data_IF_806458542550
#
_entry.id   IF_806458542550
#
_cell.length_a   1.000
_cell.length_b   1.000
_cell.length_c   1.000
_cell.angle_alpha   90.00
_cell.angle_beta   90.00
_cell.angle_gamma   90.00
#
_symmetry.space_group_name_H-M   'P 1'
#
loop_
_entity.id
_entity.type
_entity.pdbx_description
1 polymer ?
#
# COMPACT_ATOMS: atom_id res chain seq x y z
N UNK A 1 14.87 13.56 30.91
CA UNK A 1 14.88 15.14 30.31
C UNK A 1 14.96 14.40 29.13
N UNK A 2 15.96 13.30 28.45
CA UNK A 2 16.05 13.04 26.70
C UNK A 2 14.69 11.98 26.28
N UNK A 3 14.16 11.93 27.15
CA UNK A 3 12.68 10.53 26.75
C UNK A 3 11.44 12.12 26.70
N UNK A 4 11.54 13.09 27.13
CA UNK A 4 10.53 13.82 26.92
C UNK A 4 11.51 14.75 25.93
N UNK A 5 12.68 14.97 25.56
CA UNK A 5 12.99 15.82 24.34
C UNK A 5 12.48 15.18 22.71
N UNK A 6 12.33 13.52 22.98
CA UNK A 6 12.68 12.96 22.13
C UNK A 6 10.77 12.79 21.68
N UNK A 7 9.63 12.78 22.72
CA UNK A 7 8.48 13.21 22.66
C UNK A 7 7.88 14.53 21.96
N UNK A 8 8.35 15.42 22.02
CA UNK A 8 8.39 16.62 21.40
C UNK A 8 8.57 16.55 20.07
N UNK A 9 9.97 15.93 19.38
CA UNK A 9 10.13 15.66 18.53
C UNK A 9 8.95 14.74 17.77
N UNK A 10 8.94 13.81 18.12
CA UNK A 10 7.66 12.75 17.53
C UNK A 10 6.32 13.71 17.46
N UNK A 11 6.21 14.46 18.31
CA UNK A 11 4.98 15.49 17.47
C UNK A 11 4.99 15.99 16.38
N UNK A 12 6.15 16.58 16.01
CA UNK A 12 5.85 16.71 14.76
C UNK A 12 6.09 15.89 13.14
N UNK A 13 5.97 14.46 13.69
CA UNK A 13 5.69 13.84 12.92
C UNK A 13 4.25 13.48 12.14
N UNK A 14 4.24 13.45 10.58
CA UNK A 14 2.94 13.32 10.08
C UNK A 14 2.69 12.08 8.89
N UNK A 15 3.69 10.98 9.56
CA UNK A 15 3.19 9.90 9.68
C UNK A 15 4.52 9.04 7.81
N UNK A 16 5.25 10.11 7.01
CA UNK A 16 6.14 10.24 6.02
C UNK A 16 7.24 10.49 6.54
N UNK A 17 7.39 10.57 7.74
CA UNK A 17 9.01 11.02 8.04
C UNK A 17 10.06 9.54 7.94
N UNK A 18 11.50 10.22 8.08
CA UNK A 18 12.40 8.52 8.10
C UNK A 18 13.33 9.12 9.38
N UNK A 19 13.21 8.15 9.70
CA UNK A 19 14.18 8.13 11.04
C UNK A 19 15.61 7.69 11.27
N UNK A 20 16.30 8.26 11.14
CA UNK A 20 17.97 7.41 10.55
C UNK A 20 18.68 7.29 12.68
N UNK A 21 18.89 6.04 12.70
CA UNK A 21 19.50 5.92 14.42
C UNK A 21 20.63 4.75 14.21
N UNK A 22 22.12 5.92 14.30
CA UNK A 22 23.17 5.43 14.28
C UNK A 22 23.91 4.91 15.46
N UNK A 23 24.45 3.93 15.71
CA UNK A 23 25.23 3.50 16.97
C UNK A 23 24.38 3.72 18.57
N UNK A 24 24.71 4.65 19.12
CA UNK A 24 23.69 4.75 20.52
C UNK A 24 22.62 5.50 20.11
N UNK A 25 22.59 6.58 18.94
CA UNK A 25 21.70 6.79 18.51
C UNK A 25 20.54 6.08 17.94
N UNK A 26 20.66 5.14 17.70
CA UNK A 26 19.90 3.84 17.15
C UNK A 26 18.46 3.88 18.10
N UNK A 27 19.13 4.31 19.67
CA UNK A 27 18.13 3.36 20.94
C UNK A 27 17.32 5.19 20.74
N UNK A 28 17.49 5.75 20.61
CA UNK A 28 16.86 7.26 20.36
C UNK A 28 15.72 6.75 19.31
N UNK A 29 16.02 6.58 18.25
CA UNK A 29 15.17 6.32 16.62
C UNK A 29 14.06 5.59 17.01
N UNK A 30 14.63 3.79 17.89
CA UNK A 30 13.79 3.28 18.11
C UNK A 30 12.30 3.78 19.03
N UNK A 31 13.39 4.80 19.78
CA UNK A 31 12.46 5.05 20.90
C UNK A 31 11.36 6.12 20.00
N UNK A 32 11.84 7.27 19.07
CA UNK A 32 10.87 7.76 18.36
C UNK A 32 9.55 7.15 17.41
N UNK A 33 9.82 5.82 16.61
CA UNK A 33 9.19 4.74 16.37
C UNK A 33 8.33 4.61 16.80
N UNK A 34 8.36 3.87 18.13
CA UNK A 34 7.15 3.91 19.46
C UNK A 34 6.11 5.09 19.32
N UNK A 35 6.42 6.08 19.35
CA UNK A 35 5.66 6.80 19.31
C UNK A 35 4.73 7.20 18.30
N UNK A 36 5.02 7.90 17.42
CA UNK A 36 4.59 7.71 16.30
C UNK A 36 4.69 7.07 15.34
N UNK A 37 3.85 7.05 14.28
CA UNK A 37 3.58 6.28 12.96
C UNK A 37 4.78 6.65 12.26
N UNK A 38 5.23 6.47 10.79
CA UNK A 38 6.50 6.76 10.26
C UNK A 38 6.41 6.06 8.80
N UNK A 39 7.32 6.72 7.92
CA UNK A 39 7.44 5.99 6.85
C UNK A 39 8.29 4.84 6.65
N UNK A 40 9.66 5.09 7.25
CA UNK A 40 10.63 4.38 7.60
C UNK A 40 11.76 4.41 8.13
N UNK A 41 11.80 3.39 9.01
CA UNK A 41 13.02 3.27 10.08
C UNK A 41 14.56 2.74 9.63
N UNK A 42 15.36 3.05 9.72
CA UNK A 42 16.78 2.77 9.53
C UNK A 42 17.60 2.76 10.40
N UNK A 43 18.44 1.68 11.30
CA UNK A 43 19.13 1.25 11.92
C UNK A 43 20.56 0.71 11.71
N UNK A 44 21.46 1.54 11.71
CA UNK A 44 23.02 1.63 11.63
C UNK A 44 23.67 1.21 12.36
N UNK A 45 24.29 0.23 12.73
CA UNK A 45 25.14 -0.55 13.74
C UNK A 45 24.72 0.08 14.70
N UNK A 46 23.47 0.09 15.42
CA UNK A 46 23.01 0.32 16.20
C UNK A 46 23.52 -0.70 17.72
N UNK A 47 23.48 0.24 18.73
CA UNK A 47 23.50 -0.38 19.85
C UNK A 47 22.07 -0.31 20.84
N UNK A 48 21.69 -1.47 20.90
CA UNK A 48 20.75 -1.39 21.19
C UNK A 48 20.47 -2.10 22.63
N UNK A 49 19.38 -1.76 23.73
CA UNK A 49 19.55 -2.04 25.49
C UNK A 49 19.65 -3.64 25.49
N UNK A 50 20.71 -3.80 25.40
CA UNK A 50 21.44 -5.17 25.56
C UNK A 50 22.43 -5.48 26.96
N UNK A 51 22.49 -6.27 27.38
CA UNK A 51 23.23 -6.66 28.52
C UNK A 51 24.86 -6.60 27.79
N UNK A 52 25.18 -4.84 27.98
CA UNK A 52 27.34 -4.83 27.83
C UNK A 52 27.87 -5.07 28.38
N UNK A 53 29.12 -5.73 28.31
CA UNK A 53 30.09 -5.86 29.36
C UNK A 53 29.99 -4.35 30.30
N UNK A 54 30.67 -4.28 31.43
CA UNK A 54 31.10 -3.36 32.55
C UNK A 54 32.24 -2.99 31.40
N UNK A 55 33.06 -3.19 31.20
CA UNK A 55 34.43 -2.56 30.55
C UNK A 55 34.08 -1.64 29.50
N UNK A 56 33.09 -1.27 28.74
CA UNK A 56 32.61 -0.71 27.62
C UNK A 56 32.30 0.51 27.78
N UNK A 57 31.29 0.63 29.45
CA UNK A 57 30.98 2.53 29.51
C UNK A 57 32.43 2.76 30.22
N UNK A 58 33.87 1.97 30.67
CA UNK A 58 35.20 2.66 30.53
C UNK A 58 35.51 3.22 30.19
N UNK A 59 35.87 3.42 28.78
CA UNK A 59 36.24 4.25 27.35
C UNK A 59 35.55 5.76 27.31
N UNK A 60 33.72 5.47 27.79
CA UNK A 60 33.38 6.93 28.02
C UNK A 60 33.79 7.59 29.40
N UNK A 61 34.05 6.81 30.14
CA UNK A 61 34.69 7.56 31.46
C UNK A 61 36.16 8.07 31.60
N UNK A 62 36.60 7.79 30.38
CA UNK A 62 38.11 8.79 30.01
C UNK A 62 37.87 10.63 29.47
N UNK A 63 36.71 10.03 28.84
CA UNK A 63 36.23 11.45 28.73
C UNK A 63 35.33 12.70 28.87
N UNK A 64 34.28 11.67 29.56
CA UNK A 64 32.96 12.07 30.27
C UNK A 64 32.89 12.47 31.75
N UNK A 65 32.33 13.37 32.08
CA UNK A 65 31.69 13.22 33.33
C UNK A 65 30.85 11.75 34.33
N UNK A 66 31.14 11.40 35.22
CA UNK A 66 30.25 9.84 35.79
C UNK A 66 29.01 10.66 35.44
N UNK A 67 28.21 11.08 35.72
CA UNK A 67 26.64 11.94 36.05
C UNK A 67 26.36 11.76 34.28
N UNK A 68 26.96 12.15 33.44
CA UNK A 68 26.64 12.15 31.85
C UNK A 68 26.63 10.72 31.63
N UNK A 69 27.82 10.08 32.24
CA UNK A 69 27.89 8.39 31.66
C UNK A 69 26.57 7.60 32.21
N UNK A 70 26.58 7.95 33.47
CA UNK A 70 24.99 7.09 34.27
C UNK A 70 23.91 7.73 33.63
N UNK A 71 23.86 9.44 33.51
CA UNK A 71 22.67 9.42 32.50
C UNK A 71 22.13 8.94 30.85
N UNK A 72 23.70 8.89 30.43
CA UNK A 72 23.33 7.94 28.85
C UNK A 72 23.04 6.09 28.93
N UNK A 73 23.88 5.68 30.18
CA UNK A 73 23.59 4.68 30.75
C UNK A 73 21.94 4.16 31.15
N UNK A 74 21.18 4.99 31.90
CA UNK A 74 19.53 4.95 31.94
C UNK A 74 19.30 5.54 30.88
N UNK A 75 19.39 6.47 29.59
CA UNK A 75 18.64 6.08 28.44
C UNK A 75 18.90 4.82 27.55
N UNK A 76 20.14 5.08 27.64
CA UNK A 76 20.70 3.14 26.90
C UNK A 76 19.93 2.09 27.49
N UNK A 77 19.56 1.90 28.43
CA UNK A 77 18.81 0.82 29.25
C UNK A 77 17.51 0.81 29.14
N UNK A 78 16.98 1.78 29.14
CA UNK A 78 15.33 2.22 28.55
C UNK A 78 14.95 1.10 27.76
N UNK A 79 13.58 0.25 28.37
CA UNK A 79 13.12 -0.80 27.60
C UNK A 79 12.37 -0.33 26.35
N UNK A 80 12.69 -0.82 25.09
CA UNK A 80 12.17 -0.23 23.68
C UNK A 80 10.57 -1.66 23.64
N UNK A 81 9.82 -0.91 23.40
CA UNK A 81 8.56 -1.50 22.98
C UNK A 81 8.57 -1.82 21.60
N UNK A 82 9.14 -3.14 20.98
CA UNK A 82 9.07 -3.31 19.04
C UNK A 82 8.43 -3.75 18.78
N UNK A 83 7.22 -4.21 19.10
CA UNK A 83 5.55 -3.98 18.93
C UNK A 83 4.83 -3.07 18.56
N UNK A 84 5.35 -1.94 19.10
CA UNK A 84 4.65 -0.22 18.61
C UNK A 84 5.37 0.25 17.62
N UNK A 85 6.86 -0.28 17.63
CA UNK A 85 7.93 -0.12 16.63
C UNK A 85 7.77 -0.57 15.10
N UNK A 86 7.47 -1.79 15.27
CA UNK A 86 6.54 -2.27 14.14
C UNK A 86 5.58 -2.25 13.58
N UNK A 87 4.35 -1.87 14.33
CA UNK A 87 3.36 -1.22 13.74
C UNK A 87 3.41 0.07 13.51
N UNK A 88 4.19 0.88 13.85
CA UNK A 88 4.56 2.26 13.58
C UNK A 88 5.63 2.74 11.96
N UNK A 89 6.34 1.49 11.88
CA UNK A 89 7.37 2.08 11.02
C UNK A 89 6.47 1.00 9.56
N UNK A 90 6.03 2.06 8.27
CA UNK A 90 5.89 0.76 7.32
C UNK A 90 7.17 -0.33 7.02
N UNK A 91 8.45 0.73 6.63
CA UNK A 91 9.11 -0.07 6.33
C UNK A 91 10.80 -0.01 7.51
N UNK A 92 11.30 -0.86 7.81
CA UNK A 92 12.33 -1.19 8.45
C UNK A 92 13.42 -2.11 7.82
N UNK A 93 14.83 -1.01 8.24
CA UNK A 93 15.97 -1.46 7.47
C UNK A 93 17.03 -1.17 8.93
N UNK A 94 17.76 -2.82 9.04
CA UNK A 94 19.40 -2.62 9.44
C UNK A 94 20.35 -2.80 9.05
N UNK A 95 20.97 -1.94 8.88
CA UNK A 95 22.60 -1.85 8.48
C UNK A 95 23.82 -2.67 9.12
N UNK A 96 23.95 -3.45 9.07
CA UNK A 96 25.17 -4.30 9.93
C UNK A 96 26.55 -4.06 9.15
N UNK A 97 28.00 -4.12 9.84
CA UNK A 97 28.45 -5.11 9.46
C UNK A 97 28.99 -6.46 10.07
N UNK A 98 29.47 -7.42 9.13
CA UNK A 98 30.13 -8.26 9.84
C UNK A 98 31.37 -8.53 11.32
N UNK A 99 32.08 -7.77 10.66
CA UNK A 99 33.13 -7.29 11.82
C UNK A 99 33.29 -6.42 12.76
N UNK A 100 32.05 -5.65 12.93
CA UNK A 100 32.19 -4.96 13.79
C UNK A 100 32.74 -4.89 15.25
N UNK A 101 33.46 -4.22 15.73
CA UNK A 101 34.10 -4.47 16.82
C UNK A 101 33.56 -3.73 18.31
N UNK A 102 32.41 -3.33 17.99
CA UNK A 102 31.57 -2.31 19.28
C UNK A 102 29.94 -3.00 19.20
N UNK A 103 29.58 -3.62 18.11
CA UNK A 103 28.40 -4.36 18.19
C UNK A 103 28.38 -5.36 18.25
N UNK A 104 28.35 -6.15 19.32
CA UNK A 104 28.67 -7.85 19.40
C UNK A 104 27.39 -8.24 18.85
N UNK A 105 27.51 -9.68 18.64
CA UNK A 105 26.63 -10.65 17.98
C UNK A 105 24.73 -10.62 18.83
N UNK A 106 25.30 -10.81 20.31
CA UNK A 106 23.61 -10.51 20.74
C UNK A 106 22.97 -8.80 20.64
N UNK A 107 23.45 -8.43 20.39
CA UNK A 107 22.91 -6.92 20.04
C UNK A 107 21.72 -7.12 18.06
N UNK A 108 23.22 -7.68 17.67
CA UNK A 108 22.45 -8.39 16.45
C UNK A 108 21.10 -9.31 16.78
N UNK A 109 21.34 -10.16 17.40
CA UNK A 109 20.46 -11.01 17.64
C UNK A 109 18.81 -11.01 17.77
N UNK A 110 18.76 -9.99 18.94
CA UNK A 110 18.00 -8.89 18.82
C UNK A 110 16.93 -8.02 17.52
N UNK A 111 17.50 -8.55 16.58
CA UNK A 111 16.57 -8.26 15.63
C UNK A 111 16.20 -9.60 14.18
N UNK A 112 17.17 -10.39 14.67
CA UNK A 112 16.86 -11.88 13.98
C UNK A 112 15.39 -12.44 13.79
N UNK A 113 14.57 -12.39 14.82
CA UNK A 113 13.40 -12.79 15.07
C UNK A 113 12.32 -11.68 14.21
N UNK A 114 12.79 -10.50 13.89
CA UNK A 114 12.02 -9.21 13.07
C UNK A 114 12.31 -9.51 11.50
N UNK A 115 10.93 -9.63 10.85
CA UNK A 115 10.46 -9.33 9.33
C UNK A 115 11.09 -7.76 9.12
N UNK A 116 12.09 -7.55 8.81
CA UNK A 116 13.52 -6.31 8.60
C UNK A 116 13.96 -6.37 7.57
N UNK A 117 14.35 -5.85 7.19
CA UNK A 117 15.02 -5.92 5.79
C UNK A 117 16.87 -5.30 6.53
N UNK A 118 17.31 -6.78 6.62
CA UNK A 118 18.64 -6.82 6.76
C UNK A 118 19.97 -6.44 5.61
N UNK A 119 20.71 -5.88 5.97
CA UNK A 119 22.10 -5.65 4.85
C UNK A 119 23.52 -5.89 5.99
N UNK A 120 23.66 -6.66 5.17
CA UNK A 120 24.84 -6.87 5.63
C UNK A 120 26.02 -6.46 4.99
N UNK A 121 27.06 -5.98 5.60
CA UNK A 121 28.27 -4.93 4.72
C UNK A 121 29.27 -6.49 5.24
N UNK A 122 30.05 -6.76 4.67
CA UNK A 122 31.23 -8.04 4.44
C UNK A 122 32.71 -6.61 5.02
N UNK A 123 33.35 -6.60 5.89
CA UNK A 123 34.63 -6.35 6.47
C UNK A 123 35.10 -4.88 6.78
N UNK A 124 33.91 -4.18 6.58
CA UNK A 124 33.67 -3.30 6.84
C UNK A 124 34.10 -2.55 8.25
N UNK A 125 33.91 -3.07 9.49
CA UNK A 125 34.08 -2.38 10.66
C UNK A 125 33.10 -1.63 11.60
N UNK A 126 33.26 -1.19 12.05
CA UNK A 126 32.25 0.10 12.46
C UNK A 126 31.87 1.23 11.68
N UNK A 127 30.63 1.77 11.51
CA UNK A 127 30.49 1.96 10.49
C UNK A 127 30.59 3.88 10.90
N UNK A 128 31.32 4.60 10.69
CA UNK A 128 32.05 5.96 11.11
C UNK A 128 30.76 7.04 10.16
N UNK A 129 30.55 8.65 10.85
CA UNK A 129 29.67 9.22 10.05
C UNK A 129 30.16 9.86 8.55
N UNK A 130 31.44 9.81 8.11
CA UNK A 130 32.24 10.24 6.77
C UNK A 130 31.64 9.19 5.93
N UNK A 131 31.90 7.64 5.79
CA UNK A 131 31.85 6.08 5.61
C UNK A 131 30.42 6.36 5.01
N UNK A 132 29.50 6.62 6.17
CA UNK A 132 27.74 6.14 5.96
C UNK A 132 27.77 7.76 5.32
N UNK A 133 27.86 8.55 4.98
CA UNK A 133 26.81 9.34 4.18
C UNK A 133 27.34 9.03 2.35
N UNK A 134 28.17 8.47 2.22
CA UNK A 134 28.51 8.12 0.95
C UNK A 134 27.47 6.95 0.82
N UNK A 135 27.65 5.86 1.72
CA UNK A 135 26.87 4.54 1.54
C UNK A 135 25.65 5.23 1.72
N UNK A 136 25.09 5.87 2.76
CA UNK A 136 23.32 6.46 2.90
C UNK A 136 23.33 6.82 1.34
N UNK A 137 24.10 7.47 1.14
CA UNK A 137 23.29 8.31 -0.36
C UNK A 137 23.77 6.85 -1.69
N UNK A 138 24.53 5.28 -1.59
CA UNK A 138 24.56 5.06 -2.64
C UNK A 138 22.87 3.78 -2.07
N UNK A 139 22.70 3.35 -0.92
CA UNK A 139 21.65 3.08 -0.63
C UNK A 139 20.52 3.21 -0.98
N UNK A 140 20.65 4.61 -0.97
CA UNK A 140 19.22 5.26 -1.09
C UNK A 140 18.87 6.28 -2.10
N UNK A 141 20.03 6.20 -3.07
CA UNK A 141 20.19 6.63 -4.75
C UNK A 141 18.62 5.73 -5.32
N UNK A 142 18.62 4.83 -4.65
CA UNK A 142 17.52 3.62 -5.78
C UNK A 142 16.34 3.54 -4.87
N UNK A 143 16.12 4.05 -4.09
CA UNK A 143 14.97 3.43 -2.73
C UNK A 143 14.12 5.05 -2.62
N UNK A 144 14.45 5.97 -3.22
CA UNK A 144 13.07 7.26 -3.28
C UNK A 144 11.67 6.08 -3.14
N UNK A 145 11.30 5.52 -2.08
CA UNK A 145 9.93 5.36 -2.21
C UNK A 145 9.13 6.31 -2.23
N UNK A 146 8.14 6.49 -3.09
CA UNK A 146 7.27 7.51 -3.38
C UNK A 146 5.85 7.22 -3.25
N UNK A 147 5.65 5.71 -2.65
CA UNK A 147 4.07 5.62 -1.91
C UNK A 147 3.75 4.78 -3.49
N UNK A 148 2.29 5.12 -3.49
CA UNK A 148 1.41 5.08 -4.83
C UNK A 148 1.46 6.00 -5.45
N UNK A 149 2.10 5.36 -6.78
CA UNK A 149 2.15 6.27 -7.89
C UNK A 149 1.17 5.85 -9.54
N UNK A 150 -0.02 7.09 -9.82
CA UNK A 150 -0.67 6.69 -10.72
C UNK A 150 0.69 6.14 -11.90
N UNK A 151 -0.16 5.32 -12.75
CA UNK A 151 0.40 5.49 -14.12
C UNK A 151 0.37 6.13 -15.11
N UNK A 152 0.92 7.01 -16.08
CA UNK A 152 0.81 8.30 -16.57
C UNK A 152 -0.39 7.95 -17.72
N UNK A 153 -1.03 8.63 -18.46
CA UNK A 153 -2.05 8.21 -19.32
C UNK A 153 -2.22 8.06 -20.39
N UNK A 154 -0.40 8.38 -20.82
CA UNK A 154 0.08 7.79 -22.02
C UNK A 154 0.53 6.24 -22.45
N UNK A 155 0.29 5.91 -21.30
CA UNK A 155 0.94 4.38 -20.73
C UNK A 155 -0.61 3.65 -20.51
N UNK A 156 -1.62 4.40 -20.46
CA UNK A 156 -3.02 3.68 -20.50
C UNK A 156 -3.41 2.39 -22.01
N UNK A 157 -3.93 1.79 -21.75
CA UNK A 157 -4.27 0.74 -20.46
C UNK A 157 -3.05 -0.09 -20.13
N UNK A 158 -2.93 -0.50 -18.60
CA UNK A 158 -2.55 -1.57 -18.52
C UNK A 158 -3.23 -2.59 -18.32
N UNK A 159 -2.92 -3.59 -19.39
CA UNK A 159 -3.62 -4.71 -20.11
C UNK A 159 -3.35 -6.18 -18.93
N UNK A 160 -4.29 -7.05 -18.54
CA UNK A 160 -4.24 -8.09 -17.85
C UNK A 160 -3.49 -9.02 -18.60
N UNK A 161 -2.51 -9.41 -17.92
CA UNK A 161 -1.67 -11.12 -18.59
C UNK A 161 -2.91 -12.04 -18.66
N UNK A 162 -2.15 -12.65 -20.24
CA UNK A 162 -3.36 -13.79 -20.48
C UNK A 162 -2.65 -15.16 -19.82
N UNK A 163 -1.39 -14.76 -19.27
CA UNK A 163 -0.81 -16.08 -18.36
C UNK A 163 -0.64 -15.65 -17.07
N UNK A 164 -1.75 -16.86 -16.00
CA UNK A 164 -1.92 -16.38 -14.60
C UNK A 164 -2.24 -17.65 -14.47
N UNK A 165 -1.79 -18.28 -13.14
CA UNK A 165 -2.16 -19.31 -12.45
C UNK A 165 -3.27 -19.09 -11.63
N UNK A 166 -4.73 -19.57 -11.91
CA UNK A 166 -6.09 -19.19 -11.17
C UNK A 166 -6.01 -20.45 -10.34
N UNK A 167 -5.27 -21.32 -10.22
CA UNK A 167 -5.32 -22.74 -9.47
C UNK A 167 -4.93 -22.26 -8.23
N UNK A 168 -4.12 -21.57 -7.51
CA UNK A 168 -3.58 -20.78 -6.37
C UNK A 168 -4.84 -20.07 -5.82
N UNK A 169 -5.08 -20.25 -4.41
CA UNK A 169 -5.54 -19.82 -3.23
C UNK A 169 -5.76 -17.83 -3.19
N UNK A 170 -4.54 -17.36 -3.91
CA UNK A 170 -3.95 -15.88 -3.60
C UNK A 170 -4.71 -15.52 -5.32
N UNK A 171 -4.18 -14.24 -5.06
CA UNK A 171 -4.66 -13.31 -6.42
C UNK A 171 -3.62 -13.48 -7.27
N UNK A 172 -4.45 -14.35 -8.69
CA UNK A 172 -3.52 -14.53 -9.89
C UNK A 172 -2.80 -13.62 -10.67
N UNK A 173 -2.41 -12.53 -10.32
CA UNK A 173 -1.42 -11.55 -11.09
C UNK A 173 -0.46 -11.70 -10.19
N UNK A 174 -0.32 -12.30 -8.88
CA UNK A 174 1.08 -12.34 -8.50
C UNK A 174 1.90 -13.67 -8.35
N UNK A 175 1.20 -14.50 -9.79
CA UNK A 175 2.13 -15.57 -10.35
C UNK A 175 2.78 -14.81 -11.48
N UNK A 176 2.56 -13.39 -11.97
CA UNK A 176 2.89 -13.19 -13.35
C UNK A 176 3.98 -11.78 -12.73
N UNK A 177 5.46 -12.31 -12.33
CA UNK A 177 6.20 -11.05 -12.30
C UNK A 177 6.93 -10.41 -13.53
N UNK A 178 6.36 -11.04 -14.86
CA UNK A 178 6.30 -9.91 -15.89
C UNK A 178 5.36 -8.69 -15.65
N UNK A 179 4.13 -8.70 -15.46
CA UNK A 179 2.85 -8.23 -14.86
C UNK A 179 3.68 -7.46 -13.93
N UNK A 180 3.96 -8.09 -12.57
CA UNK A 180 4.17 -7.21 -11.63
C UNK A 180 5.38 -6.50 -11.25
N UNK A 181 6.83 -6.69 -11.75
CA UNK A 181 7.86 -5.91 -11.63
C UNK A 181 8.25 -5.17 -13.00
N UNK A 182 8.02 -3.79 -12.49
CA UNK A 182 7.88 -2.34 -13.25
C UNK A 182 8.97 -1.64 -12.51
N UNK A 183 9.15 -0.42 -13.52
CA UNK A 183 9.80 0.55 -13.06
C UNK A 183 8.85 1.96 -12.34
N UNK A 184 9.00 2.38 -11.24
CA UNK A 184 8.36 3.74 -11.20
C UNK A 184 8.83 4.79 -12.21
N UNK A 185 7.25 5.32 -12.92
CA UNK A 185 7.27 6.07 -13.91
C UNK A 185 7.96 7.80 -13.27
N UNK A 186 7.95 8.15 -12.32
CA UNK A 186 8.54 9.28 -11.53
C UNK A 186 9.81 9.03 -11.09
N UNK A 187 10.38 7.93 -10.40
CA UNK A 187 12.02 8.14 -10.27
C UNK A 187 12.82 6.99 -10.67
N UNK A 188 11.99 6.16 -11.21
CA UNK A 188 12.78 4.92 -12.44
C UNK A 188 13.41 3.97 -11.54
N UNK A 189 13.03 3.90 -10.26
CA UNK A 189 13.38 2.46 -9.00
C UNK A 189 12.55 1.53 -9.53
N UNK A 190 13.13 0.55 -9.32
CA UNK A 190 12.37 -0.74 -8.93
C UNK A 190 11.13 -0.68 -7.95
N UNK A 191 10.08 -1.44 -8.94
CA UNK A 191 8.52 -0.72 -8.15
C UNK A 191 7.49 -2.08 -8.21
N UNK A 192 6.81 -2.26 -7.86
CA UNK A 192 5.76 -3.08 -8.36
C UNK A 192 4.43 -2.59 -8.84
N UNK A 193 3.61 -3.21 -10.00
CA UNK A 193 1.92 -3.38 -9.49
C UNK A 193 0.91 -3.30 -8.87
N UNK A 194 -0.01 -2.92 -8.84
CA UNK A 194 -1.67 -2.84 -7.98
C UNK A 194 -1.92 -3.95 -8.65
N UNK A 195 -1.77 -5.18 -7.88
CA UNK A 195 -2.62 -6.41 -8.01
C UNK A 195 -4.26 -6.28 -8.23
N UNK A 196 -4.44 -6.05 -7.09
CA UNK A 196 -6.27 -5.79 -7.17
C UNK A 196 -6.73 -5.46 -8.56
N UNK A 197 -8.10 -5.96 -8.97
CA UNK A 197 -8.19 -5.40 -9.71
C UNK A 197 -9.93 -4.59 -9.28
N UNK A 198 -10.37 -3.96 -10.04
CA UNK A 198 -11.59 -3.24 -9.91
C UNK A 198 -12.76 -4.28 -10.06
N UNK A 199 -13.70 -4.27 -8.73
CA UNK A 199 -14.87 -5.14 -8.51
C UNK A 199 -15.81 -5.01 -9.85
N UNK A 200 -16.53 -5.92 -10.23
CA UNK A 200 -17.60 -5.67 -11.71
C UNK A 200 -18.84 -4.11 -11.41
N UNK A 201 -18.83 -3.93 -10.24
CA UNK A 201 -19.30 -2.72 -9.89
C UNK A 201 -19.23 -1.55 -10.68
N UNK A 202 -18.10 -1.46 -10.23
CA UNK A 202 -17.03 0.16 -11.35
C UNK A 202 -17.49 0.22 -12.66
N UNK A 203 -17.53 -0.96 -13.27
CA UNK A 203 -17.65 -0.99 -14.98
C UNK A 203 -19.08 -0.46 -14.83
N UNK A 204 -20.00 -1.50 -14.05
CA UNK A 204 -21.52 -0.95 -14.73
C UNK A 204 -22.22 -0.18 -13.78
N UNK A 205 -21.40 0.92 -13.25
CA UNK A 205 -21.37 2.43 -12.66
C UNK A 205 -21.34 3.18 -13.48
N UNK A 206 -20.96 3.06 -14.70
CA UNK A 206 -21.03 4.01 -16.01
C UNK A 206 -21.13 3.73 -17.10
N UNK A 207 -21.55 2.14 -17.60
CA UNK A 207 -21.44 2.24 -18.80
C UNK A 207 -22.67 2.61 -19.93
N UNK A 208 -23.62 2.59 -18.86
CA UNK A 208 -25.22 3.36 -20.03
C UNK A 208 -24.31 5.19 -20.60
N UNK A 209 -23.47 5.70 -20.30
CA UNK A 209 -22.66 6.85 -20.47
C UNK A 209 -21.96 6.55 -21.63
N UNK A 210 -21.15 5.32 -21.60
CA UNK A 210 -20.44 4.56 -22.29
C UNK A 210 -21.40 4.30 -24.09
N UNK A 211 -22.52 3.72 -23.86
CA UNK A 211 -23.10 3.34 -24.98
C UNK A 211 -23.52 4.84 -25.61
N UNK A 212 -23.30 6.01 -25.51
CA UNK A 212 -23.50 7.05 -26.31
C UNK A 212 -22.77 7.17 -27.36
N UNK A 213 -21.46 6.78 -26.95
CA UNK A 213 -20.03 6.84 -27.61
C UNK A 213 -19.05 5.55 -27.53
N UNK A 214 -19.33 4.55 -28.29
CA UNK A 214 -18.30 3.11 -28.20
C UNK A 214 -17.32 3.54 -28.64
N UNK A 215 -17.09 3.72 -29.41
CA UNK A 215 -16.48 3.89 -30.65
C UNK A 215 -14.96 5.11 -30.17
N UNK A 216 -15.83 5.81 -29.27
CA UNK A 216 -14.87 6.67 -28.73
C UNK A 216 -13.39 6.47 -27.87
N UNK A 217 -12.10 6.46 -28.63
CA UNK A 217 -10.61 5.99 -28.63
C UNK A 217 -10.06 7.02 -27.32
N UNK A 218 -10.27 8.02 -27.29
CA UNK A 218 -9.16 9.22 -26.49
C UNK A 218 -9.98 9.42 -25.31
N UNK A 219 -11.06 8.87 -25.07
CA UNK A 219 -12.05 9.66 -23.70
C UNK A 219 -12.64 8.57 -23.30
N UNK A 220 -13.42 8.69 -22.19
CA UNK A 220 -14.49 8.01 -21.83
C UNK A 220 -15.80 7.78 -22.12
N UNK A 221 -15.96 8.80 -22.73
CA UNK A 221 -17.29 8.94 -23.86
C UNK A 221 -17.26 10.82 -24.59
N UNK A 222 -18.25 10.59 -25.26
CA UNK A 222 -18.28 12.24 -25.77
C UNK A 222 -19.59 12.93 -25.16
N UNK A 223 -18.90 14.27 -24.88
CA UNK A 223 -19.98 14.93 -23.89
C UNK A 223 -21.01 15.23 -24.72
N UNK A 224 -21.00 15.99 -25.84
CA UNK A 224 -22.40 16.13 -26.63
C UNK A 224 -23.37 15.33 -26.95
N UNK A 225 -22.88 13.95 -27.22
CA UNK A 225 -23.57 12.22 -27.15
C UNK A 225 -24.55 12.26 -26.04
N UNK A 226 -23.34 12.18 -24.48
CA UNK A 226 -24.36 12.14 -23.25
C UNK A 226 -25.16 13.24 -23.17
N UNK A 227 -24.68 14.66 -23.62
CA UNK A 227 -25.95 15.70 -23.23
C UNK A 227 -26.70 15.22 -24.24
N UNK A 228 -26.78 14.80 -25.28
CA UNK A 228 -28.36 14.44 -25.89
C UNK A 228 -28.70 13.21 -25.72
N UNK A 229 -28.33 12.33 -25.13
CA UNK A 229 -29.08 10.82 -24.85
C UNK A 229 -29.20 10.54 -23.42
N UNK A 230 -28.61 11.70 -22.27
CA UNK A 230 -29.12 11.26 -21.07
C UNK A 230 -29.92 12.67 -20.44
N UNK A 231 -30.19 11.66 -19.35
CA UNK A 231 -30.50 10.66 -18.53
C UNK A 231 -31.39 9.86 -19.15
N UNK A 232 -31.31 8.83 -18.65
CA UNK A 232 -31.56 7.30 -19.27
C UNK A 232 -33.23 7.38 -19.12
N UNK A 233 -34.20 7.69 -19.88
CA UNK A 233 -35.38 8.15 -19.70
C UNK A 233 -36.27 6.63 -18.49
N UNK A 234 -36.12 5.88 -19.20
CA UNK A 234 -36.49 4.16 -18.74
C UNK A 234 -35.00 3.33 -18.75
N UNK A 235 -35.33 2.99 -17.21
CA UNK A 235 -34.49 1.91 -16.68
C UNK A 235 -35.35 0.74 -16.52
N UNK A 236 -34.53 -0.29 -17.15
CA UNK A 236 -35.31 -1.62 -16.70
C UNK A 236 -34.60 -2.84 -16.43
N UNK A 237 -34.96 -3.42 -14.70
CA UNK A 237 -33.95 -4.33 -14.18
C UNK A 237 -34.54 -4.76 -13.22
N UNK A 238 -33.91 -5.92 -12.22
CA UNK A 238 -34.26 -6.77 -11.63
C UNK A 238 -34.19 -5.97 -9.88
N UNK A 239 -35.22 -6.04 -9.07
CA UNK A 239 -35.02 -5.61 -8.12
C UNK A 239 -33.90 -5.82 -7.14
N UNK A 240 -33.35 -6.91 -7.46
CA UNK A 240 -31.98 -7.38 -6.51
C UNK A 240 -30.30 -6.78 -6.69
N UNK A 241 -30.94 -5.33 -7.59
CA UNK A 241 -29.71 -4.30 -8.17
C UNK A 241 -29.79 -3.12 -7.04
N UNK A 242 -30.87 -2.89 -6.52
CA UNK A 242 -31.51 -1.28 -5.16
C UNK A 242 -30.50 -1.00 -4.77
N UNK A 243 -29.48 -2.19 -3.89
CA UNK A 243 -28.99 -1.88 -2.78
C UNK A 243 -26.98 -1.79 -3.42
N UNK A 244 -27.14 -2.12 -4.68
CA UNK A 244 -25.44 -2.46 -5.31
C UNK A 244 -25.51 -1.26 -6.40
N UNK A 245 -25.85 -1.72 -7.63
CA UNK A 245 -25.58 -1.46 -9.14
C UNK A 245 -26.35 0.04 -9.07
N UNK A 246 -27.64 0.54 -8.28
CA UNK A 246 -28.46 1.37 -8.59
C UNK A 246 -28.07 2.47 -7.43
N UNK A 247 -27.24 2.01 -6.43
CA UNK A 247 -26.20 3.25 -5.68
C UNK A 247 -25.04 3.81 -6.42
N UNK A 248 -24.14 2.85 -6.78
CA UNK A 248 -23.25 2.87 -7.22
C UNK A 248 -23.63 3.89 -8.59
N UNK A 249 -24.39 3.64 -9.67
CA UNK A 249 -24.99 4.42 -10.65
C UNK A 249 -25.25 5.75 -10.46
N UNK A 250 -25.86 6.09 -9.58
CA UNK A 250 -26.27 7.38 -8.87
C UNK A 250 -24.87 7.64 -8.10
N UNK A 251 -24.12 7.06 -7.63
CA UNK A 251 -22.95 7.28 -6.75
C UNK A 251 -21.92 8.42 -7.86
N UNK A 252 -21.65 7.39 -8.96
CA UNK A 252 -21.07 7.50 -10.01
C UNK A 252 -21.01 9.21 -11.01
N UNK A 253 -22.35 9.03 -11.00
CA UNK A 253 -23.22 9.67 -12.00
C UNK A 253 -22.91 11.28 -11.13
N UNK A 254 -23.04 11.26 -9.90
CA UNK A 254 -23.09 12.81 -9.19
C UNK A 254 -21.53 12.93 -9.04
N UNK A 255 -20.30 12.29 -8.90
CA UNK A 255 -19.03 12.37 -9.20
C UNK A 255 -18.77 12.47 -10.08
N UNK A 256 -18.90 12.13 -11.37
CA UNK A 256 -18.78 13.06 -12.65
C UNK A 256 -19.56 14.40 -12.78
N UNK A 257 -20.66 14.56 -12.27
CA UNK A 257 -21.45 15.83 -12.58
C UNK A 257 -20.28 16.92 -11.65
N UNK A 258 -19.93 16.06 -10.83
CA UNK A 258 -19.10 17.49 -9.71
C UNK A 258 -17.32 17.32 -10.60
N UNK A 259 -17.54 16.55 -11.11
CA UNK A 259 -16.06 16.90 -11.91
C UNK A 259 -16.25 17.50 -13.52
N UNK A 260 -17.20 18.22 -13.13
CA UNK A 260 -17.98 18.60 -14.97
C UNK A 260 -17.80 16.99 -16.21
N UNK A 261 -18.23 16.18 -15.85
CA UNK A 261 -18.48 15.16 -16.64
C UNK A 261 -19.56 15.14 -17.34
N UNK A 262 -20.62 15.67 -16.91
CA UNK A 262 -22.00 15.46 -16.89
C UNK A 262 -22.96 16.48 -16.29
N UNK A 263 -24.22 17.06 -16.77
CA UNK A 263 -24.72 18.15 -16.43
C UNK A 263 -26.03 17.62 -15.15
N UNK A 264 -26.17 16.23 -15.24
CA UNK A 264 -27.23 15.72 -14.54
C UNK A 264 -27.05 15.37 -12.93
N UNK A 265 -27.62 14.65 -12.26
CA UNK A 265 -27.73 14.57 -11.32
C UNK A 265 -28.05 13.03 -10.87
N UNK A 266 -28.49 12.36 -11.57
CA UNK A 266 -29.59 11.39 -11.09
C UNK A 266 -29.60 10.78 -12.98
N UNK A 267 -28.99 9.20 -12.91
CA UNK A 267 -28.93 8.78 -14.24
C UNK A 267 -29.81 7.92 -14.93
N UNK A 268 -31.03 7.70 -14.42
CA UNK A 268 -31.99 7.37 -14.68
C UNK A 268 -33.70 7.83 -13.96
N UNK A 269 -34.44 8.52 -15.02
CA UNK A 269 -35.32 8.75 -15.25
C UNK A 269 -36.45 8.19 -14.33
N UNK A 270 -36.51 7.01 -15.01
CA UNK A 270 -37.83 6.11 -14.19
C UNK A 270 -37.24 4.36 -14.26
N UNK A 271 -37.01 3.97 -13.25
CA UNK A 271 -37.20 2.58 -13.16
C UNK A 271 -38.27 1.86 -12.93
N UNK A 272 -38.40 0.95 -13.53
CA UNK A 272 -38.89 -0.59 -13.84
C UNK A 272 -38.21 -1.54 -13.54
N UNK A 273 -38.55 -2.60 -12.13
CA UNK A 273 -38.60 -3.75 -11.85
C UNK A 273 -38.96 -4.94 -12.25
N UNK A 274 -38.56 -5.78 -13.88
CA UNK A 274 -39.42 -6.69 -14.15
C UNK A 274 -39.77 -7.68 -12.57
N UNK A 275 -40.68 -8.80 -12.81
CA UNK A 275 -41.01 -9.84 -11.94
C UNK A 275 -39.74 -11.00 -12.34
N UNK A 276 -40.17 -11.98 -11.01
CA UNK A 276 -38.46 -13.09 -11.36
C UNK A 276 -39.71 -13.98 -12.04
N UNK A 277 -38.42 -14.87 -12.84
CA UNK A 277 -39.46 -15.97 -13.66
C UNK A 277 -39.79 -16.99 -13.37
N UNK A 278 -40.62 -18.10 -12.86
CA UNK A 278 -40.48 -18.82 -11.72
C UNK A 278 -40.96 -20.11 -12.99
N UNK A 279 -40.36 -21.02 -12.30
CA UNK A 279 -40.40 -22.88 -13.55
C UNK A 279 -40.40 -23.73 -12.60
N UNK A 280 -41.88 -24.75 -12.10
CA UNK A 280 -41.90 -25.72 -11.32
C UNK A 280 -42.10 -25.04 -9.39
N UNK A 281 -42.45 -23.99 -9.18
CA UNK A 281 -42.38 -23.46 -7.93
C UNK A 281 -41.04 -22.65 -7.40
N UNK A 282 -40.03 -22.75 -8.40
CA UNK A 282 -38.81 -22.27 -7.67
C UNK A 282 -38.48 -21.15 -9.00
N UNK A 283 -37.51 -19.81 -8.47
CA UNK A 283 -36.97 -19.08 -9.35
C UNK A 283 -36.17 -20.32 -10.20
N UNK A 284 -36.15 -20.20 -11.62
CA UNK A 284 -35.43 -20.33 -12.48
C UNK A 284 -33.56 -20.19 -12.31
N UNK A 285 -33.06 -21.42 -12.04
CA UNK A 285 -31.74 -21.02 -11.51
C UNK A 285 -31.14 -22.73 -12.05
N UNK A 286 -29.63 -22.94 -12.39
CA UNK A 286 -28.74 -23.72 -12.98
C UNK A 286 -28.78 -24.69 -11.77
N UNK A 287 -29.06 -24.34 -10.04
CA UNK A 287 -28.64 -25.51 -9.04
C UNK A 287 -29.95 -25.81 -8.51
N UNK A 288 -31.44 -25.55 -9.66
CA UNK A 288 -32.47 -26.09 -9.43
C UNK A 288 -32.96 -27.18 -10.76
N UNK A 289 -32.05 -26.99 -11.68
CA UNK A 289 -32.37 -27.69 -13.09
C UNK A 289 -33.06 -27.43 -13.57
N UNK A 290 -33.83 -26.27 -13.35
CA UNK A 290 -35.41 -25.70 -14.03
C UNK A 290 -35.30 -24.67 -15.12
N UNK A 291 -34.22 -24.28 -15.88
CA UNK A 291 -33.74 -23.17 -16.65
C UNK A 291 -34.53 -23.81 -17.95
N UNK A 292 -34.89 -22.59 -18.48
CA UNK A 292 -35.80 -22.84 -19.74
C UNK A 292 -34.75 -22.33 -21.05
N UNK A 293 -34.26 -22.80 -21.38
CA UNK A 293 -33.21 -22.11 -22.71
C UNK A 293 -34.15 -21.30 -23.69
N UNK A 294 -33.89 -20.31 -23.86
CA UNK A 294 -34.32 -19.23 -24.79
C UNK A 294 -34.03 -19.91 -26.47
N UNK A 295 -33.51 -20.71 -26.61
CA UNK A 295 -32.86 -21.34 -28.25
C UNK A 295 -34.23 -22.55 -28.27
N UNK A 296 -34.34 -23.16 -26.96
CA UNK A 296 -35.34 -24.02 -26.98
C UNK A 296 -36.95 -24.27 -27.74
N UNK A 297 -37.25 -22.57 -26.51
CA UNK A 297 -38.38 -21.61 -27.23
C UNK A 297 -38.58 -21.28 -28.23
N UNK A 298 -37.74 -20.54 -29.18
CA UNK A 298 -37.41 -19.78 -30.45
C UNK A 298 -37.26 -21.04 -31.24
N UNK A 299 -36.84 -21.86 -31.58
CA UNK A 299 -36.74 -23.17 -32.56
C UNK A 299 -38.55 -23.57 -32.47
N UNK A 300 -39.38 -23.70 -31.42
CA UNK A 300 -40.49 -24.39 -31.36
C UNK A 300 -41.48 -23.60 -32.03
N UNK A 301 -41.60 -22.37 -31.09
CA UNK A 301 -43.02 -21.06 -30.80
C UNK A 301 -42.08 -20.13 -31.93
N UNK A 302 -41.13 -19.61 -32.52
CA UNK A 302 -40.63 -18.32 -32.83
C UNK A 302 -39.80 -17.23 -32.02
#
# INVERSE_FOLDING_TARGET
EWMAALEKIANDFDGNDIIIGHSLGGNAALHLAERKKISSLYLIAPAPPVQYPKSRWGWFRKEWPNSDIDALKKFHDAEVNFAKVEDNSERRVLILSDNDPYIPLEAQKLFDDKRWEKIVLHERGHILEPEFKELFNELMKDKKNLGIVPVPEKDLPVLLPENVDFKARENPLLSNKKFLEVKCPRCNSPARRETDTMGGFVDSSWYFLRYCSPDEKDKPFDKNDVKYWMPVDQYIGGAEHAVMHLIYARFFTRVLRDLGYVNFSEPFTKLFNQGIVYKDGHKMSKSFGNVVFQTDISEKYG
#
